data_IF_147548058220
#
_entry.id   IF_147548058220
#
_cell.length_a   1.000
_cell.length_b   1.000
_cell.length_c   1.000
_cell.angle_alpha   90.00
_cell.angle_beta   90.00
_cell.angle_gamma   90.00
#
_symmetry.space_group_name_H-M   'P 1'
#
loop_
_entity.id
_entity.type
_entity.pdbx_description
1 polymer ?
#
# COMPACT_ATOMS: atom_id res chain seq x y z
N UNK A 1 -5.45 10.17 -36.23
CA UNK A 1 -6.33 9.42 -36.19
C UNK A 1 -7.47 10.04 -34.99
N UNK A 2 -8.42 10.93 -34.98
CA UNK A 2 -9.05 11.44 -33.73
C UNK A 2 -9.98 10.17 -33.75
N UNK A 3 -9.64 9.33 -33.04
CA UNK A 3 -10.54 7.91 -32.53
C UNK A 3 -11.50 8.80 -31.72
N UNK A 4 -13.14 8.61 -32.03
CA UNK A 4 -14.41 8.91 -31.68
C UNK A 4 -14.84 7.43 -30.68
N UNK A 5 -13.94 6.77 -30.00
CA UNK A 5 -13.95 6.06 -28.67
C UNK A 5 -14.97 6.70 -28.20
N UNK A 6 -15.83 6.12 -27.04
CA UNK A 6 -16.91 6.84 -26.43
C UNK A 6 -17.08 5.90 -24.94
N UNK A 7 -16.53 6.18 -24.25
CA UNK A 7 -16.01 5.16 -22.87
C UNK A 7 -17.81 4.61 -22.18
N UNK A 8 -18.03 3.58 -22.37
CA UNK A 8 -18.80 2.52 -21.49
C UNK A 8 -18.35 2.65 -20.18
N UNK A 9 -19.07 3.34 -19.01
CA UNK A 9 -18.86 3.02 -17.52
C UNK A 9 -18.96 1.29 -16.88
N UNK A 10 -19.69 0.44 -18.14
CA UNK A 10 -19.97 -0.76 -17.32
C UNK A 10 -19.02 -2.10 -17.77
N UNK A 11 -18.12 -1.73 -18.69
CA UNK A 11 -17.15 -2.23 -19.22
C UNK A 11 -15.67 -1.78 -18.52
N UNK A 12 -15.63 -0.29 -17.99
CA UNK A 12 -14.62 0.12 -17.33
C UNK A 12 -14.08 -0.62 -15.67
N UNK A 13 -12.80 -0.81 -15.28
CA UNK A 13 -13.07 -1.91 -14.43
C UNK A 13 -11.34 -1.23 -13.19
N UNK A 14 -11.53 -1.74 -12.40
CA UNK A 14 -10.39 -1.31 -11.58
C UNK A 14 -8.48 -2.86 -12.08
N UNK A 15 -7.82 -2.53 -12.50
CA UNK A 15 -6.64 -3.28 -13.12
C UNK A 15 -6.24 -3.81 -11.64
N UNK A 16 -5.42 -4.92 -11.36
CA UNK A 16 -4.87 -5.20 -10.02
C UNK A 16 -5.72 -5.24 -9.05
N UNK A 17 -7.04 -5.70 -8.85
CA UNK A 17 -7.86 -5.94 -7.91
C UNK A 17 -8.04 -7.15 -8.05
N UNK A 18 -8.06 -8.53 -8.91
CA UNK A 18 -7.93 -9.55 -9.28
C UNK A 18 -7.25 -10.60 -8.41
N UNK A 19 -5.80 -10.02 -8.33
CA UNK A 19 -4.69 -11.08 -8.77
C UNK A 19 -3.54 -10.81 -7.22
N UNK A 20 -3.24 -9.55 -6.67
CA UNK A 20 -1.69 -9.33 -5.79
C UNK A 20 -1.88 -7.70 -4.74
N UNK A 21 -2.31 -7.10 -5.32
CA UNK A 21 -1.90 -5.66 -4.19
C UNK A 21 -3.23 -5.75 -3.52
N UNK A 22 -4.30 -6.21 -3.56
CA UNK A 22 -5.38 -5.87 -2.80
C UNK A 22 -6.03 -6.94 -2.06
N UNK A 23 -5.22 -8.15 -2.45
CA UNK A 23 -5.32 -9.56 -1.23
C UNK A 23 -4.25 -10.03 -0.46
N UNK A 24 -3.12 -8.84 -0.51
CA UNK A 24 -2.14 -9.03 0.66
C UNK A 24 -2.43 -8.12 1.87
N UNK A 25 -3.44 -7.31 1.82
CA UNK A 25 -4.07 -6.91 3.17
C UNK A 25 -3.43 -5.76 3.43
N UNK A 26 -4.57 -4.73 2.49
CA UNK A 26 -4.20 -3.13 2.90
C UNK A 26 -3.41 -2.66 4.30
N UNK A 27 -2.70 -1.96 4.07
CA UNK A 27 -2.32 -1.76 5.54
C UNK A 27 -2.61 -0.46 6.02
N UNK A 28 -2.95 0.18 7.48
CA UNK A 28 -2.73 1.74 7.82
C UNK A 28 -1.74 2.29 7.75
N UNK A 29 -2.08 3.49 7.33
CA UNK A 29 -0.55 4.39 7.24
C UNK A 29 0.25 3.79 5.67
N UNK A 30 -0.36 2.86 4.91
CA UNK A 30 0.37 2.55 3.58
C UNK A 30 -0.41 3.07 2.96
N UNK A 31 0.29 3.89 1.37
CA UNK A 31 -0.29 4.23 0.11
C UNK A 31 -1.04 3.37 -0.86
N UNK A 32 -2.12 3.52 -0.78
CA UNK A 32 -2.76 2.13 -1.57
C UNK A 32 -2.86 3.34 -3.26
N UNK A 33 -2.59 2.29 -4.23
CA UNK A 33 -2.56 2.93 -5.62
C UNK A 33 -3.18 1.62 -6.53
N UNK A 34 -3.82 2.27 -7.11
CA UNK A 34 -4.94 1.38 -8.47
C UNK A 34 -5.10 1.93 -9.62
N UNK A 35 -5.27 1.13 -9.85
CA UNK A 35 -5.28 1.59 -11.54
C UNK A 35 -6.86 1.59 -12.39
N UNK A 36 -8.02 2.03 -12.50
CA UNK A 36 -9.01 2.65 -13.25
C UNK A 36 -8.14 2.62 -14.90
N UNK A 37 -9.62 1.46 -15.76
CA UNK A 37 -8.78 1.34 -17.20
C UNK A 37 -10.38 1.52 -17.74
N UNK A 38 -10.63 2.98 -18.65
CA UNK A 38 -11.35 3.24 -18.91
C UNK A 38 -11.72 2.25 -20.50
N UNK A 39 -12.82 1.60 -20.77
CA UNK A 39 -13.15 0.71 -21.81
C UNK A 39 -14.16 1.18 -22.75
N UNK A 40 -14.37 1.62 -23.57
CA UNK A 40 -15.67 1.58 -24.63
C UNK A 40 -17.08 0.59 -24.70
N UNK A 41 -18.12 0.71 -25.14
CA UNK A 41 -18.94 -0.15 -25.47
C UNK A 41 -18.33 -1.43 -26.08
N UNK A 42 -17.46 -2.36 -26.86
CA UNK A 42 -16.99 -2.99 -26.99
C UNK A 42 -16.15 -3.62 -26.36
N UNK A 43 -16.09 -2.85 -25.44
CA UNK A 43 -14.91 -3.34 -24.35
C UNK A 43 -13.71 -3.15 -24.55
N UNK A 44 -12.84 -2.31 -25.81
CA UNK A 44 -11.92 -2.00 -25.88
C UNK A 44 -11.45 -0.85 -24.81
N UNK A 45 -10.02 -0.79 -24.62
CA UNK A 45 -9.43 0.33 -23.80
C UNK A 45 -9.43 1.28 -25.31
N UNK A 46 -9.46 2.31 -23.68
CA UNK A 46 -10.04 3.83 -24.25
C UNK A 46 -8.39 4.46 -24.68
N UNK A 47 -8.30 4.98 -26.10
CA UNK A 47 -6.41 5.33 -25.67
C UNK A 47 -6.65 6.96 -25.63
N UNK A 48 -7.39 6.96 -25.14
CA UNK A 48 -7.23 8.76 -24.53
C UNK A 48 -7.90 8.96 -23.25
N UNK A 49 -7.21 9.97 -22.62
CA UNK A 49 -7.75 10.73 -20.98
C UNK A 49 -8.96 11.64 -21.57
N UNK A 50 -9.10 12.44 -20.19
CA UNK A 50 -10.03 13.81 -20.53
C UNK A 50 -11.44 12.97 -19.96
N UNK A 51 -11.42 12.22 -19.76
CA UNK A 51 -12.95 11.65 -18.92
C UNK A 51 -13.25 11.90 -17.41
N UNK A 52 -13.98 12.54 -16.74
CA UNK A 52 -14.25 12.68 -15.72
C UNK A 52 -14.40 11.32 -14.45
N UNK A 53 -13.70 11.23 -13.99
CA UNK A 53 -13.58 9.95 -12.98
C UNK A 53 -13.27 10.62 -11.56
N UNK A 54 -14.64 10.20 -10.94
CA UNK A 54 -14.89 10.21 -9.30
C UNK A 54 -14.55 9.18 -8.29
N UNK A 55 -13.63 8.97 -7.16
CA UNK A 55 -14.04 7.66 -6.01
C UNK A 55 -14.55 8.31 -4.99
N UNK A 56 -16.08 7.78 -4.53
CA UNK A 56 -16.21 8.12 -2.67
C UNK A 56 -15.84 6.63 -2.80
N UNK A 57 -15.07 7.24 -1.42
CA UNK A 57 -14.18 6.14 -0.15
C UNK A 57 -14.83 6.32 0.92
N UNK A 58 -15.35 5.02 1.64
CA UNK A 58 -15.76 5.16 3.26
C UNK A 58 -15.58 3.99 3.99
N UNK A 59 -15.31 4.48 4.89
CA UNK A 59 -15.54 3.22 6.06
C UNK A 59 -16.82 2.78 6.02
N UNK A 60 -17.50 1.55 6.22
CA UNK A 60 -18.54 0.84 6.29
C UNK A 60 -19.41 1.42 8.19
N UNK A 61 -18.58 1.34 8.97
CA UNK A 61 -18.86 1.85 10.13
C UNK A 61 -18.89 2.99 9.84
N UNK A 62 -19.06 4.00 9.43
CA UNK A 62 -18.49 5.37 9.05
C UNK A 62 -18.79 6.22 7.93
N UNK A 63 -19.64 5.89 7.47
CA UNK A 63 -20.63 6.93 6.17
C UNK A 63 -20.68 8.09 5.90
N UNK A 64 -20.87 8.93 6.77
CA UNK A 64 -20.79 9.97 7.16
C UNK A 64 -19.38 10.80 6.59
N UNK A 65 -17.90 9.72 6.84
CA UNK A 65 -17.16 10.43 6.51
C UNK A 65 -16.17 10.27 5.36
N UNK A 66 -16.40 10.79 4.32
CA UNK A 66 -15.44 10.31 2.98
C UNK A 66 -14.34 10.49 3.01
N UNK A 67 -13.45 9.36 2.65
CA UNK A 67 -11.95 9.64 2.83
C UNK A 67 -11.39 9.97 1.39
N UNK A 68 -10.71 11.16 1.22
CA UNK A 68 -10.15 11.75 -0.22
C UNK A 68 -9.40 11.21 -1.12
N UNK A 69 -10.46 10.05 -2.13
CA UNK A 69 -8.97 9.65 -3.17
C UNK A 69 -8.73 10.78 -4.00
N UNK A 70 -7.36 10.46 -4.07
CA UNK A 70 -6.63 11.54 -5.69
C UNK A 70 -6.67 10.36 -6.53
N UNK A 71 -7.05 11.13 -8.11
CA UNK A 71 -7.58 10.66 -9.11
C UNK A 71 -6.35 11.38 -10.08
N UNK A 72 -5.51 10.81 -11.01
CA UNK A 72 -4.62 11.22 -12.23
C UNK A 72 -5.21 10.47 -12.95
N UNK A 73 -5.18 11.41 -14.48
CA UNK A 73 -4.96 10.71 -15.39
C UNK A 73 -3.97 11.17 -16.11
N UNK A 74 -3.61 9.51 -16.66
CA UNK A 74 -2.49 9.15 -17.26
C UNK A 74 -2.51 9.65 -18.78
N UNK A 75 -3.82 10.21 -19.42
CA UNK A 75 -4.15 10.73 -20.76
C UNK A 75 -3.66 9.79 -21.37
N UNK A 76 -4.29 8.53 -21.29
CA UNK A 76 -4.22 6.80 -22.67
C UNK A 76 -5.24 6.11 -22.38
N UNK A 77 -6.51 6.72 -21.55
CA UNK A 77 -7.51 5.82 -21.13
C UNK A 77 -7.49 5.32 -19.63
N UNK A 78 -6.20 5.48 -18.82
CA UNK A 78 -5.83 4.81 -17.66
C UNK A 78 -6.04 6.14 -16.31
N UNK A 79 -6.41 5.27 -15.41
CA UNK A 79 -6.60 6.90 -14.35
C UNK A 79 -5.89 6.33 -13.38
N UNK A 80 -4.92 6.70 -12.29
CA UNK A 80 -4.50 6.36 -11.29
C UNK A 80 -5.20 6.84 -10.41
N UNK A 81 -5.67 5.87 -9.10
CA UNK A 81 -6.57 6.03 -7.71
C UNK A 81 -5.37 5.69 -6.40
N UNK A 82 -5.56 6.70 -5.89
CA UNK A 82 -4.30 6.73 -4.42
C UNK A 82 -5.25 6.76 -3.24
N UNK A 83 -4.66 6.71 -2.38
CA UNK A 83 -5.35 7.18 -0.68
C UNK A 83 -4.50 6.73 0.05
N UNK A 84 -4.54 7.35 1.51
CA UNK A 84 -4.01 6.24 2.08
C UNK A 84 -5.00 6.10 4.21
N UNK A 85 -5.08 5.15 4.27
CA UNK A 85 -6.31 4.64 5.17
C UNK A 85 -5.91 4.78 6.70
N UNK A 86 -6.10 5.76 7.17
CA UNK A 86 -5.86 6.02 8.68
C UNK A 86 -6.19 4.59 10.16
N UNK A 87 -6.96 4.19 9.30
CA UNK A 87 -7.36 3.27 10.12
C UNK A 87 -7.75 1.82 9.88
N UNK A 88 -7.34 0.76 10.35
CA UNK A 88 -7.82 -0.37 10.46
C UNK A 88 -9.84 -0.48 10.04
N UNK A 89 -9.68 -1.60 9.34
CA UNK A 89 -11.35 -1.45 9.14
C UNK A 89 -11.82 -2.18 7.77
N UNK A 90 -12.95 -1.81 7.11
CA UNK A 90 -13.30 -2.54 6.03
C UNK A 90 -13.93 -0.68 5.25
N UNK A 91 -13.49 -0.53 4.29
CA UNK A 91 -13.71 0.72 3.08
C UNK A 91 -14.66 -0.26 1.75
N UNK A 92 -15.76 0.94 2.00
CA UNK A 92 -16.52 0.77 0.14
C UNK A 92 -15.98 1.68 -0.62
N UNK A 93 -15.32 1.71 -1.83
CA UNK A 93 -15.08 2.37 -3.04
C UNK A 93 -16.41 2.38 -3.91
N UNK A 94 -16.33 3.13 -4.39
CA UNK A 94 -17.74 3.25 -5.47
C UNK A 94 -16.79 4.72 -6.64
N UNK A 95 -16.70 4.15 -7.94
CA UNK A 95 -16.02 4.56 -8.89
C UNK A 95 -17.44 5.11 -10.36
N UNK A 96 -17.21 6.31 -9.99
CA UNK A 96 -17.97 7.19 -11.21
C UNK A 96 -17.02 7.31 -12.32
N UNK A 97 -17.75 6.73 -13.58
CA UNK A 97 -16.96 7.50 -14.75
C UNK A 97 -18.05 8.08 -15.67
N UNK A 98 -17.73 9.77 -15.98
CA UNK A 98 -18.58 10.41 -16.34
C UNK A 98 -20.12 10.38 -15.44
N UNK A 99 -19.80 10.08 -14.65
CA UNK A 99 -21.38 10.79 -13.52
C UNK A 99 -22.12 9.29 -13.40
N UNK A 100 -21.49 8.31 -13.75
CA UNK A 100 -22.06 7.27 -13.92
C UNK A 100 -21.58 5.93 -12.95
N UNK A 101 -21.86 5.01 -11.81
CA UNK A 101 -21.01 4.24 -11.60
C UNK A 101 -20.66 3.03 -12.48
N UNK A 102 -19.34 2.52 -12.25
CA UNK A 102 -18.83 1.05 -13.12
C UNK A 102 -19.59 0.02 -12.28
N UNK A 103 -20.26 -1.05 -12.78
CA UNK A 103 -20.49 -2.36 -12.59
C UNK A 103 -20.37 -3.12 -11.25
N UNK A 104 -18.32 -3.09 -11.04
CA UNK A 104 -18.17 -4.07 -9.97
C UNK A 104 -18.00 -3.20 -8.96
N UNK A 105 -18.79 -1.67 -8.65
CA UNK A 105 -19.26 -1.39 -7.01
C UNK A 105 -20.13 -1.84 -6.32
N UNK A 106 -19.90 -1.62 -5.05
CA UNK A 106 -18.50 -1.19 -4.60
C UNK A 106 -17.87 -2.25 -4.61
N UNK A 107 -16.49 -1.44 -4.77
CA UNK A 107 -15.11 -2.80 -4.21
C UNK A 107 -15.29 -2.46 -2.82
N UNK A 108 -14.83 -3.37 -1.85
CA UNK A 108 -14.54 -4.04 -0.52
C UNK A 108 -12.76 -3.70 -0.69
N UNK A 109 -12.66 -2.83 0.40
CA UNK A 109 -11.18 -2.75 0.67
C UNK A 109 -11.14 -3.45 2.29
N UNK A 110 -10.10 -4.65 2.77
CA UNK A 110 -9.91 -4.66 3.67
C UNK A 110 -8.19 -3.93 4.15
N UNK A 111 -8.74 -2.96 5.16
CA UNK A 111 -7.36 -2.32 6.17
C UNK A 111 -7.30 -3.01 7.12
N UNK A 112 -6.06 -3.69 7.34
CA UNK A 112 -5.50 -4.31 8.55
C UNK A 112 -4.04 -3.73 9.56
N UNK A 113 -4.29 -3.66 10.48
CA UNK A 113 -3.29 -2.36 11.31
C UNK A 113 -1.71 -3.60 10.78
N UNK A 114 -1.12 -3.06 10.86
CA UNK A 114 0.68 -3.00 11.02
C UNK A 114 0.72 -4.05 11.94
N UNK A 115 1.81 -5.16 11.80
CA UNK A 115 2.09 -6.28 12.94
C UNK A 115 3.16 -5.21 13.54
N UNK A 116 2.79 -5.41 15.57
CA UNK A 116 3.65 -4.63 16.15
C UNK A 116 5.08 -5.47 16.13
N UNK A 117 6.33 -4.90 16.22
CA UNK A 117 7.70 -4.97 16.55
C UNK A 117 7.96 -5.54 17.96
N UNK A 118 7.87 -7.09 18.40
CA UNK A 118 8.49 -7.00 19.23
C UNK A 118 9.88 -7.30 20.04
N UNK A 119 10.85 -6.67 19.18
CA UNK A 119 11.75 -6.13 19.26
C UNK A 119 11.97 -4.37 19.95
N UNK A 120 13.56 -3.84 20.47
CA UNK A 120 13.44 -2.74 20.51
C UNK A 120 13.92 -2.21 18.87
N UNK A 121 13.84 -0.60 18.56
CA UNK A 121 14.39 -0.24 18.03
C UNK A 121 15.79 0.87 18.60
N UNK A 122 17.11 0.56 18.08
CA UNK A 122 18.17 0.49 18.21
C UNK A 122 19.44 0.42 16.90
N UNK A 123 20.39 0.97 17.55
CA UNK A 123 21.57 1.27 17.08
C UNK A 123 22.56 -0.16 16.65
N UNK A 124 22.55 -0.98 17.82
CA UNK A 124 23.42 -2.41 17.73
C UNK A 124 23.06 -2.83 19.06
N UNK A 125 22.85 -4.63 18.92
CA UNK A 125 22.62 -5.35 20.23
C UNK A 125 23.57 -4.99 21.35
N UNK A 126 24.81 -4.47 20.88
CA UNK A 126 25.81 -4.50 21.89
C UNK A 126 25.55 -3.56 22.92
N UNK A 127 25.44 -2.01 22.46
CA UNK A 127 24.69 -0.65 23.20
C UNK A 127 23.32 -1.38 24.08
N UNK A 128 22.53 -1.86 23.60
CA UNK A 128 21.41 -2.05 24.09
C UNK A 128 21.55 -2.88 24.90
N UNK A 129 21.96 -4.07 25.04
CA UNK A 129 22.62 -4.93 25.94
C UNK A 129 22.91 -4.80 26.82
N UNK A 130 24.02 -3.60 26.65
CA UNK A 130 25.45 -3.64 27.94
C UNK A 130 26.34 -4.55 27.75
N UNK A 131 26.37 -4.59 26.48
CA UNK A 131 27.37 -5.55 25.84
C UNK A 131 27.32 -7.12 26.03
N UNK A 132 25.79 -7.23 26.06
CA UNK A 132 25.83 -8.98 26.38
C UNK A 132 26.07 -9.95 24.89
N UNK A 133 27.02 -10.70 25.24
CA UNK A 133 27.55 -11.89 24.07
C UNK A 133 26.33 -12.48 23.50
N UNK A 134 24.91 -12.51 24.21
CA UNK A 134 23.96 -13.25 23.77
C UNK A 134 22.79 -12.47 23.33
N UNK A 135 22.94 -11.64 23.64
CA UNK A 135 21.88 -10.45 23.16
C UNK A 135 21.63 -10.50 21.25
N UNK A 136 20.66 -10.92 20.81
CA UNK A 136 20.36 -11.14 19.62
C UNK A 136 19.66 -10.18 18.74
N UNK A 137 19.95 -9.64 17.45
CA UNK A 137 19.30 -8.86 16.70
C UNK A 137 19.35 -9.71 15.27
N UNK A 138 18.02 -9.69 15.14
CA UNK A 138 17.24 -9.99 12.98
C UNK A 138 18.00 -8.97 12.07
N UNK A 139 18.74 -8.29 12.16
CA UNK A 139 19.80 -7.52 11.25
C UNK A 139 20.24 -8.51 10.55
N UNK A 140 20.98 -9.63 10.65
CA UNK A 140 21.73 -10.27 10.51
C UNK A 140 23.50 -10.09 10.19
N UNK A 141 23.37 -9.45 11.12
CA UNK A 141 25.19 -8.74 11.48
C UNK A 141 25.95 -10.20 12.39
N UNK A 142 26.99 -10.47 11.55
CA UNK A 142 28.05 -11.44 12.13
C UNK A 142 29.32 -10.31 12.70
N UNK A 143 29.16 -11.03 14.28
CA UNK A 143 30.48 -10.22 14.86
C UNK A 143 31.86 -11.37 15.18
N UNK A 144 32.96 -11.13 14.88
CA UNK A 144 34.00 -12.37 15.73
C UNK A 144 33.79 -12.15 16.80
N UNK A 145 34.05 -13.88 16.94
CA UNK A 145 34.54 -14.38 18.57
C UNK A 145 33.30 -14.81 18.79
N UNK A 146 32.26 -15.03 18.31
CA UNK A 146 30.84 -16.67 18.72
C UNK A 146 29.65 -14.81 19.39
N UNK A 147 30.04 -14.05 19.02
CA UNK A 147 29.40 -13.04 19.52
C UNK A 147 27.63 -12.82 19.23
N UNK A 148 26.56 -13.14 19.45
CA UNK A 148 24.94 -13.12 18.41
C UNK A 148 24.31 -12.08 18.37
N UNK A 149 25.05 -11.21 18.76
CA UNK A 149 24.46 -10.11 18.14
C UNK A 149 24.90 -9.31 17.01
N UNK A 150 24.39 -7.85 16.83
CA UNK A 150 24.81 -6.72 15.92
C UNK A 150 25.63 -5.70 16.62
N UNK A 151 26.87 -5.43 16.35
CA UNK A 151 27.42 -4.22 16.51
C UNK A 151 27.79 -3.09 15.38
N UNK A 152 28.07 -2.04 15.51
CA UNK A 152 28.52 -1.43 14.32
C UNK A 152 29.67 -1.58 13.31
N UNK A 153 29.98 -1.50 12.71
CA UNK A 153 30.40 -1.36 11.34
C UNK A 153 31.09 -2.82 11.15
N UNK A 154 30.24 -4.00 11.39
CA UNK A 154 30.05 -5.26 11.12
C UNK A 154 29.51 -5.91 9.72
N UNK A 155 29.95 -6.46 9.10
CA UNK A 155 29.22 -6.92 7.92
C UNK A 155 28.01 -7.87 8.08
N UNK A 156 26.68 -7.25 7.57
CA UNK A 156 25.14 -7.47 7.66
C UNK A 156 24.72 -6.73 8.93
N UNK A 157 24.88 -5.51 9.17
CA UNK A 157 24.88 -4.18 9.98
C UNK A 157 24.36 -3.30 9.07
N UNK A 158 23.05 -2.46 9.00
CA UNK A 158 22.29 -1.50 8.38
C UNK A 158 23.18 -0.47 8.36
N UNK A 159 24.13 0.03 9.15
CA UNK A 159 24.93 1.39 9.07
C UNK A 159 24.00 2.48 10.05
N UNK A 160 22.26 1.89 10.10
CA UNK A 160 21.56 2.95 10.94
C UNK A 160 20.63 2.13 11.82
N UNK A 161 20.34 2.96 12.95
CA UNK A 161 18.91 2.25 14.04
C UNK A 161 18.15 1.21 12.93
N UNK A 162 17.57 0.32 13.92
CA UNK A 162 16.89 -1.20 13.69
C UNK A 162 16.37 -1.67 14.33
N UNK A 163 15.27 -2.42 13.87
CA UNK A 163 14.26 -3.45 14.67
C UNK A 163 15.10 -4.64 15.23
N UNK A 164 14.95 -5.00 16.80
CA UNK A 164 16.22 -6.41 16.89
C UNK A 164 15.24 -7.64 16.11
N UNK A 165 13.98 -7.19 16.18
CA UNK A 165 13.37 -8.08 15.93
C UNK A 165 12.73 -8.93 14.12
N UNK A 166 13.26 -8.01 13.06
CA UNK A 166 13.21 -8.11 12.05
C UNK A 166 14.20 -7.42 11.51
N UNK A 167 14.90 -6.82 11.78
CA UNK A 167 16.00 -6.19 10.95
C UNK A 167 15.73 -4.76 10.27
N UNK A 168 14.43 -4.56 10.60
CA UNK A 168 13.84 -3.39 9.88
C UNK A 168 14.37 -1.94 9.71
N UNK A 169 14.91 -1.20 8.97
CA UNK A 169 15.19 0.26 9.15
C UNK A 169 14.32 1.74 9.91
N UNK A 170 12.78 1.03 9.16
CA UNK A 170 11.82 1.88 9.22
C UNK A 170 11.33 2.18 10.85
N UNK A 171 11.00 3.10 11.75
CA UNK A 171 10.96 2.66 13.05
C UNK A 171 9.46 2.78 13.10
N UNK A 172 8.53 3.66 12.10
CA UNK A 172 6.96 2.98 11.87
C UNK A 172 6.60 2.16 11.01
N UNK A 173 7.75 0.98 10.88
CA UNK A 173 6.59 -0.48 9.67
C UNK A 173 6.09 -1.49 10.11
N UNK A 174 5.82 -2.16 9.42
CA UNK A 174 4.95 -3.36 9.66
C UNK A 174 6.18 -4.39 10.10
N UNK A 175 6.19 -4.81 11.16
CA UNK A 175 6.97 -6.18 11.20
C UNK A 175 7.00 -7.28 10.45
N UNK A 176 8.38 -7.35 10.12
CA UNK A 176 8.08 -8.78 8.76
C UNK A 176 8.25 -9.97 9.49
#
# INVERSE_FOLDING_TARGET
VVTTQKVDPRNCSLDNCSGSALAQGLKVHRRVEMTLVTKDYEGKPMTHGGILVEGDLRYRDEENRPVTVAVTDSRDGTYQLSFMPERAGVMALMISVDGKLIEDCPYVLRIHNLRPHRGVYHCCSFCSSNGSKYATCACGSVMPGGYRGCGHGHEGHPGQRHWSCCGSVQEHSDCA
#
